data_IF_807619765920
#
_entry.id   IF_807619765920
#
_cell.length_a   1.000
_cell.length_b   1.000
_cell.length_c   1.000
_cell.angle_alpha   90.00
_cell.angle_beta   90.00
_cell.angle_gamma   90.00
#
_symmetry.space_group_name_H-M   'P 1'
#
loop_
_entity.id
_entity.type
_entity.pdbx_description
1 polymer ?
#
# COMPACT_ATOMS: atom_id res chain seq x y z
N UNK A 1 -19.39 -12.35 11.38
CA UNK A 1 -17.68 -12.01 10.96
C UNK A 1 -17.65 -11.33 9.55
N UNK A 2 -17.32 -10.05 9.24
CA UNK A 2 -17.84 -9.63 7.77
C UNK A 2 -16.28 -9.66 7.22
N UNK A 3 -15.86 -9.64 6.05
CA UNK A 3 -14.71 -9.68 5.81
C UNK A 3 -14.80 -8.77 4.30
N UNK A 4 -14.15 -7.91 3.98
CA UNK A 4 -14.35 -7.05 2.36
C UNK A 4 -12.98 -6.79 1.89
N UNK A 5 -12.95 -7.77 0.87
CA UNK A 5 -11.53 -7.63 0.09
C UNK A 5 -11.37 -6.76 -1.59
N UNK A 6 -10.34 -5.99 -1.27
CA UNK A 6 -10.33 -4.99 -2.16
C UNK A 6 -9.29 -5.69 -3.41
N UNK A 7 -9.10 -5.13 -4.86
CA UNK A 7 -7.62 -5.86 -5.56
C UNK A 7 -7.65 -4.12 -5.82
N UNK A 8 -6.08 -3.70 -5.39
CA UNK A 8 -5.71 -2.40 -6.32
C UNK A 8 -4.79 -3.12 -7.48
N UNK A 9 -4.61 -2.45 -8.52
CA UNK A 9 -3.48 -3.43 -9.73
C UNK A 9 -2.69 -1.69 -9.71
N UNK A 10 -1.93 -2.02 -10.41
CA UNK A 10 -0.54 -0.81 -10.57
C UNK A 10 0.07 -1.00 -11.75
N UNK A 11 0.80 -0.57 -12.51
CA UNK A 11 1.69 -0.49 -13.69
C UNK A 11 2.70 0.23 -12.93
N UNK A 12 3.77 -0.24 -13.01
CA UNK A 12 4.70 0.19 -12.44
C UNK A 12 5.81 0.44 -13.65
N UNK A 13 7.03 1.42 -13.33
CA UNK A 13 8.06 1.60 -14.30
C UNK A 13 9.48 0.55 -13.94
N UNK A 14 9.47 -0.18 -12.72
CA UNK A 14 10.56 -0.81 -12.82
C UNK A 14 10.89 -0.38 -11.55
N UNK A 15 12.75 -0.65 -11.26
CA UNK A 15 13.42 0.39 -10.50
C UNK A 15 13.21 0.85 -8.80
N UNK A 16 12.95 -0.02 -8.19
CA UNK A 16 12.01 0.38 -6.94
C UNK A 16 11.11 1.35 -6.88
N UNK A 17 10.79 1.61 -8.31
CA UNK A 17 9.02 2.73 -7.98
C UNK A 17 8.62 2.32 -6.58
N UNK A 18 8.50 3.54 -5.73
CA UNK A 18 7.73 3.40 -4.39
C UNK A 18 6.89 4.68 -4.90
N UNK A 19 5.37 4.15 -4.54
CA UNK A 19 4.28 4.10 -4.55
C UNK A 19 3.45 4.86 -3.24
N UNK A 20 2.98 5.73 -2.98
CA UNK A 20 1.91 5.97 -1.99
C UNK A 20 0.36 5.38 -2.08
N UNK A 21 0.21 4.80 -1.07
CA UNK A 21 -1.27 3.36 -1.10
C UNK A 21 -2.22 4.27 -0.39
N UNK A 22 -1.65 5.17 0.28
CA UNK A 22 -2.54 5.97 1.73
C UNK A 22 -3.61 5.61 1.13
N UNK A 23 -4.25 6.98 0.32
CA UNK A 23 -5.47 7.28 0.02
C UNK A 23 -6.45 5.91 -0.50
N UNK A 24 -5.41 4.93 -1.44
CA UNK A 24 -6.46 3.64 -2.19
C UNK A 24 -6.78 3.28 -1.19
N UNK A 25 -6.09 2.69 -0.23
CA UNK A 25 -6.68 2.19 0.82
C UNK A 25 -7.69 2.68 1.79
N UNK A 26 -7.43 3.71 2.50
CA UNK A 26 -8.35 4.72 2.61
C UNK A 26 -9.98 4.61 1.96
N UNK A 27 -10.05 5.06 0.92
CA UNK A 27 -11.07 4.24 0.38
C UNK A 27 -11.78 3.04 0.23
N UNK A 28 -10.77 1.65 -0.15
CA UNK A 28 -11.20 0.81 0.33
C UNK A 28 -11.45 0.60 2.13
N UNK A 29 -10.90 0.90 2.99
CA UNK A 29 -11.71 0.78 4.20
C UNK A 29 -12.94 1.70 4.19
N UNK A 30 -13.21 3.17 3.55
CA UNK A 30 -14.21 3.88 3.55
C UNK A 30 -15.79 2.55 2.95
N UNK A 31 -15.42 1.92 1.92
CA UNK A 31 -16.14 1.58 0.73
C UNK A 31 -16.46 -0.05 1.43
N UNK A 32 -15.59 -0.62 2.49
CA UNK A 32 -16.10 -1.68 3.28
C UNK A 32 -17.00 -1.76 4.14
N UNK A 33 -17.55 -0.10 4.52
CA UNK A 33 -18.66 0.21 5.54
C UNK A 33 -18.58 -0.56 6.83
N UNK A 34 -17.17 -0.86 7.35
CA UNK A 34 -16.76 -1.46 8.79
C UNK A 34 -15.98 -0.69 9.34
N UNK A 35 -16.73 -0.37 10.62
CA UNK A 35 -16.38 0.87 11.58
C UNK A 35 -15.37 0.28 12.81
N UNK A 36 -14.94 -0.65 12.43
CA UNK A 36 -13.95 -1.31 13.37
C UNK A 36 -13.49 -2.99 13.75
N UNK A 37 -12.12 -2.83 13.25
CA UNK A 37 -11.61 -4.21 12.69
C UNK A 37 -10.05 -4.29 12.16
N UNK A 38 -9.45 -5.02 11.59
CA UNK A 38 -8.18 -5.10 10.89
C UNK A 38 -8.07 -4.54 9.48
N UNK A 39 -6.96 -4.24 9.09
CA UNK A 39 -6.76 -3.92 7.58
C UNK A 39 -5.35 -4.53 7.37
N UNK A 40 -5.34 -5.82 6.37
CA UNK A 40 -4.00 -6.43 5.78
C UNK A 40 -3.84 -5.77 4.54
N UNK A 41 -3.06 -5.44 4.18
CA UNK A 41 -2.62 -4.88 2.76
C UNK A 41 -1.19 -5.96 2.82
N UNK A 42 -1.43 -6.47 1.03
CA UNK A 42 -0.54 -7.64 1.33
C UNK A 42 0.12 -7.34 -0.70
N UNK A 43 1.40 -7.31 -0.45
CA UNK A 43 1.82 -7.96 -2.18
C UNK A 43 1.85 -9.78 -2.33
N UNK A 44 1.48 -9.97 -3.26
CA UNK A 44 1.20 -11.36 -3.67
C UNK A 44 2.41 -11.61 -4.27
N UNK A 45 3.11 -10.75 -4.82
CA UNK A 45 4.58 -10.89 -5.55
C UNK A 45 5.59 -10.87 -4.94
N UNK A 46 6.98 -11.18 -5.23
CA UNK A 46 8.11 -12.39 -4.52
C UNK A 46 9.19 -10.80 -4.89
N UNK A 47 8.82 -9.81 -5.83
CA UNK A 47 9.69 -8.95 -6.07
C UNK A 47 8.77 -7.24 -5.61
N UNK A 48 8.05 -7.11 -5.11
CA UNK A 48 7.65 -6.28 -3.86
C UNK A 48 7.30 -6.46 -3.17
N UNK A 49 7.29 -4.68 -2.19
CA UNK A 49 6.95 -4.89 -0.50
C UNK A 49 6.00 -4.20 -0.22
N UNK A 50 4.85 -4.03 0.94
CA UNK A 50 4.59 -2.80 1.12
C UNK A 50 5.00 -2.43 2.58
N UNK A 51 5.35 -1.66 3.09
CA UNK A 51 5.71 -0.62 3.88
C UNK A 51 5.05 0.14 4.69
N UNK A 52 5.45 0.95 5.57
CA UNK A 52 4.66 2.42 6.55
C UNK A 52 6.35 3.40 6.42
N UNK A 53 6.31 4.21 5.68
CA UNK A 53 7.59 5.28 5.83
C UNK A 53 6.91 6.54 5.55
N UNK A 54 7.13 7.73 6.10
CA UNK A 54 6.81 8.94 5.92
C UNK A 54 7.11 9.29 4.13
N UNK A 55 6.25 9.25 3.21
CA UNK A 55 5.91 10.14 2.10
C UNK A 55 7.21 11.09 1.93
N UNK A 56 8.17 11.60 2.43
CA UNK A 56 8.62 12.47 1.92
C UNK A 56 10.07 12.17 1.25
N UNK A 57 10.34 13.36 0.29
CA UNK A 57 11.66 12.87 -0.59
C UNK A 57 13.03 12.29 -0.38
N UNK A 58 13.05 12.23 1.11
CA UNK A 58 14.20 11.85 1.57
C UNK A 58 14.45 10.77 2.01
N UNK A 59 13.23 10.58 2.81
CA UNK A 59 13.16 8.98 3.13
C UNK A 59 13.55 8.21 2.15
N UNK A 60 12.27 8.41 1.22
CA UNK A 60 11.92 8.41 -0.19
C UNK A 60 13.73 7.70 -0.90
N UNK A 61 14.41 8.90 -0.90
CA UNK A 61 15.73 8.37 -1.76
C UNK A 61 16.45 7.75 -0.76
N UNK A 62 16.66 7.51 0.67
CA UNK A 62 17.08 6.77 1.75
C UNK A 62 16.62 5.28 1.09
N UNK A 63 15.41 5.06 1.08
CA UNK A 63 15.10 3.61 1.20
C UNK A 63 14.84 2.98 -0.32
N UNK A 64 15.30 4.26 -1.16
CA UNK A 64 15.75 3.82 -2.83
C UNK A 64 17.64 3.09 -3.37
N UNK A 65 18.12 3.63 -1.92
CA UNK A 65 19.79 3.37 -1.95
C UNK A 65 19.85 2.15 -1.17
N UNK A 66 18.84 1.15 -0.41
CA UNK A 66 19.15 -0.41 -0.36
C UNK A 66 19.00 -0.71 -1.38
#
# INVERSE_FOLDING_TARGET
MTVATHQLKFKTRGDAEIRDLTSEVAEAVADSGLKNGIVTVFCPGSTGAVTTIEFESGALADLKRL
#
